data_IF_879469418463
#
_entry.id   IF_879469418463
#
_cell.length_a   1.000
_cell.length_b   1.000
_cell.length_c   1.000
_cell.angle_alpha   90.00
_cell.angle_beta   90.00
_cell.angle_gamma   90.00
#
_symmetry.space_group_name_H-M   'P 1'
#
loop_
_entity.id
_entity.type
_entity.pdbx_description
1 polymer ?
#
# COMPACT_ATOMS: atom_id res chain seq x y z
N UNK A 1 25.70 2.08 -22.95
CA UNK A 1 24.52 1.85 -21.94
C UNK A 1 24.44 0.15 -21.38
N UNK A 2 25.11 -0.45 -22.15
CA UNK A 2 24.72 -2.24 -21.67
C UNK A 2 25.78 -2.16 -20.70
N UNK A 3 26.81 -1.64 -20.16
CA UNK A 3 28.02 -2.13 -19.17
C UNK A 3 27.61 -1.94 -17.74
N UNK A 4 26.62 -1.14 -17.26
CA UNK A 4 26.77 -1.05 -16.22
C UNK A 4 24.96 -2.09 -15.75
N UNK A 5 24.33 -2.03 -16.30
CA UNK A 5 23.11 -3.55 -16.42
C UNK A 5 23.42 -4.69 -16.74
N UNK A 6 24.59 -5.27 -17.16
CA UNK A 6 25.06 -6.31 -16.65
C UNK A 6 25.45 -6.98 -15.60
N UNK A 7 26.84 -5.96 -15.01
CA UNK A 7 27.03 -5.76 -13.67
C UNK A 7 26.56 -5.81 -12.78
N UNK A 8 25.41 -4.89 -12.60
CA UNK A 8 24.01 -5.23 -11.53
C UNK A 8 23.26 -6.20 -11.57
N UNK A 9 23.56 -6.95 -13.00
CA UNK A 9 22.47 -8.16 -12.94
C UNK A 9 23.09 -9.54 -12.62
N UNK A 10 24.36 -9.11 -12.36
CA UNK A 10 25.32 -10.88 -11.92
C UNK A 10 26.29 -10.24 -10.50
N UNK A 11 26.10 -8.94 -10.13
CA UNK A 11 26.89 -8.51 -9.15
C UNK A 11 27.10 -9.48 -7.68
N UNK A 12 26.15 -10.54 -7.69
CA UNK A 12 25.84 -11.25 -6.06
C UNK A 12 26.33 -12.29 -6.58
N UNK A 13 27.09 -12.85 -7.91
CA UNK A 13 27.89 -13.98 -8.20
C UNK A 13 29.30 -14.03 -8.46
N UNK A 14 29.79 -12.67 -8.09
CA UNK A 14 30.97 -12.53 -8.15
C UNK A 14 32.05 -12.57 -7.02
N UNK A 15 32.57 -14.02 -7.12
CA UNK A 15 33.72 -13.57 -5.79
C UNK A 15 34.31 -11.80 -5.13
N UNK A 16 34.64 -12.16 -4.18
CA UNK A 16 34.49 -10.55 -3.52
C UNK A 16 36.06 -10.44 -3.88
N UNK A 17 37.22 -11.31 -4.07
CA UNK A 17 38.05 -11.35 -4.14
C UNK A 17 38.42 -10.58 -5.40
N UNK A 18 37.62 -10.65 -6.65
CA UNK A 18 37.54 -10.15 -8.17
C UNK A 18 36.95 -8.83 -8.22
N UNK A 19 36.29 -8.52 -6.95
CA UNK A 19 35.71 -7.25 -7.14
C UNK A 19 36.71 -6.13 -5.80
N UNK A 20 36.93 -6.56 -5.15
CA UNK A 20 37.80 -5.80 -4.35
C UNK A 20 38.63 -4.42 -4.34
N UNK A 21 39.45 -4.61 -5.64
CA UNK A 21 40.19 -3.94 -5.89
C UNK A 21 39.30 -2.42 -6.39
N UNK A 22 38.13 -2.86 -6.93
CA UNK A 22 37.15 -2.04 -7.56
C UNK A 22 36.66 -1.61 -6.87
N UNK A 23 35.93 -2.00 -5.46
CA UNK A 23 35.49 -1.23 -4.14
C UNK A 23 36.69 -0.53 -3.56
N UNK A 24 37.52 -0.64 -3.34
CA UNK A 24 38.67 -0.04 -3.22
C UNK A 24 38.96 1.06 -3.32
N UNK A 25 39.25 0.96 -4.82
CA UNK A 25 39.13 2.30 -5.98
C UNK A 25 38.41 3.42 -5.87
N UNK A 26 37.36 2.71 -5.23
CA UNK A 26 35.81 3.62 -5.84
C UNK A 26 35.00 3.77 -4.54
N UNK A 27 35.39 3.42 -3.11
CA UNK A 27 34.95 3.54 -1.84
C UNK A 27 34.09 4.41 -1.77
N UNK A 28 34.64 5.77 -2.28
CA UNK A 28 34.08 6.75 -1.65
C UNK A 28 33.06 7.09 -2.76
N UNK A 29 33.37 7.14 -3.90
CA UNK A 29 32.03 6.97 -4.92
C UNK A 29 30.33 6.01 -4.91
N UNK A 30 31.08 4.96 -4.11
CA UNK A 30 29.81 4.31 -3.84
C UNK A 30 29.35 4.78 -2.73
N UNK A 31 30.22 5.20 -1.39
CA UNK A 31 29.54 5.71 -0.48
C UNK A 31 28.23 6.95 -0.86
N UNK A 32 28.86 7.63 -1.84
CA UNK A 32 28.01 9.02 -2.20
C UNK A 32 26.60 7.97 -2.49
N UNK A 33 26.85 7.44 -3.49
CA UNK A 33 25.42 6.74 -4.22
C UNK A 33 24.88 6.04 -3.28
N UNK A 34 25.47 5.57 -2.30
CA UNK A 34 24.51 4.64 -1.33
C UNK A 34 23.88 5.96 -0.42
N UNK A 35 24.54 7.16 -0.49
CA UNK A 35 24.09 8.36 0.76
C UNK A 35 22.74 8.98 -0.67
N UNK A 36 23.29 9.02 -1.78
CA UNK A 36 21.95 9.77 -2.46
C UNK A 36 20.81 9.23 -2.65
N UNK A 37 21.17 7.32 -2.78
CA UNK A 37 20.13 6.65 -2.82
C UNK A 37 19.01 6.62 -1.71
N UNK A 38 19.70 6.96 -0.55
CA UNK A 38 19.17 6.98 0.78
C UNK A 38 18.48 8.33 1.04
N UNK A 39 19.06 8.92 0.64
CA UNK A 39 18.33 10.78 0.68
C UNK A 39 17.08 10.94 -0.23
N UNK A 40 16.99 10.08 -1.56
CA UNK A 40 15.93 9.38 -2.15
C UNK A 40 15.02 8.87 -1.40
N UNK A 41 15.43 7.58 -1.38
CA UNK A 41 13.88 6.50 -0.51
C UNK A 41 13.60 7.29 0.67
N UNK A 42 14.24 8.74 1.46
CA UNK A 42 13.70 9.01 2.49
C UNK A 42 12.80 10.09 2.31
N UNK A 43 13.37 11.10 0.83
CA UNK A 43 12.52 11.76 0.11
C UNK A 43 10.99 11.29 -0.18
N UNK A 44 11.00 10.39 -0.81
CA UNK A 44 9.61 9.41 -1.12
C UNK A 44 8.85 9.00 0.33
N UNK A 45 9.36 8.65 1.38
CA UNK A 45 8.93 7.73 2.38
C UNK A 45 8.39 9.05 3.29
N UNK A 46 9.07 9.95 3.07
CA UNK A 46 7.91 11.32 3.68
C UNK A 46 7.35 11.92 3.68
N UNK A 47 7.26 12.00 1.81
CA UNK A 47 6.23 12.55 1.02
C UNK A 47 5.07 11.92 0.90
N UNK A 48 5.56 10.53 0.45
CA UNK A 48 4.47 9.80 0.78
C UNK A 48 3.47 9.57 2.31
N UNK A 49 4.22 9.51 3.67
CA UNK A 49 3.80 9.66 4.59
C UNK A 49 2.67 10.53 5.16
N UNK A 50 3.07 11.86 5.09
CA UNK A 50 2.60 12.99 5.10
C UNK A 50 0.99 13.78 4.09
N UNK A 51 1.59 12.48 3.00
CA UNK A 51 0.05 12.08 2.49
C UNK A 51 -0.46 11.58 2.90
N UNK A 52 -0.40 9.94 2.91
CA UNK A 52 -1.46 9.57 3.75
C UNK A 52 -2.04 9.97 5.27
N UNK A 53 -0.82 10.44 6.08
CA UNK A 53 -1.37 11.39 7.23
C UNK A 53 -2.68 12.27 6.76
N UNK A 54 -2.73 12.82 5.47
CA UNK A 54 -3.84 13.67 5.21
C UNK A 54 -4.99 13.14 4.80
N UNK A 55 -4.91 11.92 4.20
CA UNK A 55 -5.90 11.34 3.69
C UNK A 55 -6.46 10.13 4.75
N UNK A 56 -5.95 10.04 5.51
CA UNK A 56 -6.28 9.14 6.53
C UNK A 56 -7.40 10.46 7.41
N UNK A 57 -6.86 11.57 7.83
CA UNK A 57 -7.58 12.43 8.31
C UNK A 57 -8.87 13.51 7.82
N UNK A 58 -9.21 13.20 6.63
CA UNK A 58 -9.68 13.40 5.77
C UNK A 58 -10.91 12.33 5.88
N UNK A 59 -10.44 11.03 5.22
CA UNK A 59 -11.52 9.79 5.35
C UNK A 59 -12.06 9.31 6.34
N UNK A 60 -11.47 9.50 8.00
CA UNK A 60 -12.01 9.62 9.03
C UNK A 60 -13.43 10.22 9.26
N UNK A 61 -12.96 11.36 8.93
CA UNK A 61 -14.11 13.08 8.45
C UNK A 61 -15.17 12.47 7.95
N UNK A 62 -15.07 12.06 6.65
CA UNK A 62 -16.03 11.45 5.47
C UNK A 62 -17.14 10.30 6.12
N UNK A 63 -15.96 9.43 6.53
CA UNK A 63 -16.87 7.95 6.99
C UNK A 63 -17.25 8.42 8.38
N UNK A 64 -17.18 9.42 9.23
CA UNK A 64 -17.27 9.43 10.68
C UNK A 64 -17.05 7.49 11.82
N UNK A 65 -15.67 7.43 10.75
CA UNK A 65 -15.20 6.76 11.39
C UNK A 65 -13.58 6.73 12.07
N UNK A 66 -13.01 6.41 13.12
CA UNK A 66 -11.77 6.75 13.42
C UNK A 66 -10.50 5.52 13.61
N UNK A 67 -11.64 4.79 13.20
CA UNK A 67 -10.35 3.06 13.02
C UNK A 67 -9.63 3.29 11.80
N UNK A 68 -9.34 4.24 11.24
CA UNK A 68 -8.44 4.14 9.97
C UNK A 68 -7.42 4.04 10.52
N UNK A 69 -6.04 3.11 10.07
CA UNK A 69 -4.67 3.62 10.24
C UNK A 69 -3.72 3.43 9.36
N UNK A 70 -3.18 4.75 9.39
CA UNK A 70 -1.79 5.22 8.83
C UNK A 70 -0.90 4.10 8.53
N UNK A 71 -0.41 3.23 9.56
CA UNK A 71 0.50 2.51 9.09
C UNK A 71 1.72 2.52 9.42
N UNK A 72 2.51 3.94 10.11
CA UNK A 72 3.67 4.48 9.83
C UNK A 72 3.62 5.63 9.05
N UNK A 73 2.39 5.92 8.08
CA UNK A 73 3.03 6.80 6.60
C UNK A 73 2.65 5.73 5.59
N UNK A 74 3.15 4.32 5.77
CA UNK A 74 3.40 3.75 4.71
C UNK A 74 1.85 3.18 3.70
N UNK A 75 1.01 3.18 4.74
CA UNK A 75 -0.49 2.37 4.19
C UNK A 75 -1.51 2.57 4.61
N UNK A 76 -2.61 3.54 4.23
CA UNK A 76 -4.06 3.73 4.87
C UNK A 76 -4.37 2.58 4.78
N UNK A 77 -5.08 1.67 5.52
CA UNK A 77 -5.61 0.52 6.05
C UNK A 77 -7.08 0.85 7.47
N UNK A 78 -8.28 0.37 6.92
CA UNK A 78 -9.48 0.07 7.48
C UNK A 78 -9.65 -1.53 7.73
N UNK A 79 -9.53 -2.44 8.92
CA UNK A 79 -9.23 -3.93 8.67
C UNK A 79 -10.82 -4.05 10.39
N UNK A 80 -11.74 -3.22 10.53
CA UNK A 80 -13.03 -3.80 11.48
C UNK A 80 -13.81 -3.95 11.47
N UNK A 81 -13.79 -4.56 9.69
CA UNK A 81 -15.17 -5.56 9.35
C UNK A 81 -15.25 -6.79 9.64
N UNK A 82 -16.59 -7.53 9.84
CA UNK A 82 -17.03 -8.75 10.36
C UNK A 82 -17.51 -9.59 9.23
N UNK A 83 -17.03 -10.79 8.88
CA UNK A 83 -15.81 -11.08 8.50
C UNK A 83 -14.78 -10.44 8.40
N UNK A 84 -13.84 -10.87 8.61
CA UNK A 84 -12.44 -10.12 8.62
C UNK A 84 -12.55 -10.60 6.76
N UNK A 85 -12.34 -8.99 6.22
CA UNK A 85 -11.47 -8.11 5.18
C UNK A 85 -11.41 -6.29 5.32
N UNK A 86 -10.09 -6.13 4.98
CA UNK A 86 -9.33 -5.24 5.16
C UNK A 86 -9.40 -4.46 3.62
N UNK A 87 -9.34 -3.10 3.87
CA UNK A 87 -9.38 -2.10 3.11
C UNK A 87 -7.40 -1.52 3.04
N UNK A 88 -6.84 -1.73 1.96
CA UNK A 88 -5.77 -1.53 2.14
C UNK A 88 -5.20 -0.51 0.93
N UNK A 89 -4.27 0.56 1.17
CA UNK A 89 -4.21 1.57 0.05
C UNK A 89 -2.90 2.14 0.38
N UNK A 90 -2.18 2.48 -0.67
CA UNK A 90 -1.24 3.08 -0.45
C UNK A 90 -0.46 3.95 -1.72
N UNK A 91 0.41 4.37 -1.92
CA UNK A 91 1.41 5.27 -3.01
C UNK A 91 2.41 4.12 -3.62
N UNK A 92 2.31 4.38 -4.67
CA UNK A 92 3.36 3.63 -5.44
C UNK A 92 4.11 5.15 -6.37
N UNK A 93 5.57 5.09 -5.82
CA UNK A 93 6.02 5.95 -6.60
C UNK A 93 6.98 6.21 -8.14
N UNK A 94 7.03 6.92 -8.96
CA UNK A 94 8.04 6.89 -9.89
C UNK A 94 9.55 7.65 -9.92
N UNK A 95 10.34 7.01 -10.95
CA UNK A 95 11.53 7.97 -11.09
C UNK A 95 11.58 9.49 -10.86
N UNK A 96 10.61 10.17 -10.89
CA UNK A 96 10.25 11.56 -10.33
C UNK A 96 9.28 11.63 -9.47
N UNK A 97 8.53 11.20 -9.46
CA UNK A 97 7.14 11.54 -8.55
C UNK A 97 6.55 10.16 -7.30
N UNK A 98 7.49 10.80 -6.33
CA UNK A 98 6.75 10.03 -5.04
C UNK A 98 5.29 9.83 -5.20
N UNK A 99 4.26 10.54 -5.38
CA UNK A 99 3.05 10.25 -5.25
C UNK A 99 2.15 9.81 -6.76
N UNK A 100 3.00 9.40 -7.28
CA UNK A 100 2.76 8.96 -9.17
C UNK A 100 1.12 8.09 -9.02
N UNK A 101 1.27 7.21 -8.36
CA UNK A 101 -0.20 6.34 -7.95
C UNK A 101 -1.02 6.04 -6.55
N UNK A 102 -1.95 6.32 -6.40
CA UNK A 102 -2.54 5.66 -5.33
C UNK A 102 -3.63 4.43 -5.06
N UNK A 103 -2.77 3.21 -5.22
CA UNK A 103 -3.62 1.48 -5.17
C UNK A 103 -4.42 1.51 -3.97
N UNK A 104 -5.93 1.17 -3.74
CA UNK A 104 -6.33 0.65 -3.55
C UNK A 104 -7.12 -1.13 -3.80
N UNK A 105 -6.68 -1.56 -2.53
CA UNK A 105 -7.13 -3.26 -2.81
C UNK A 105 -7.84 -3.72 -1.44
N UNK A 106 -8.59 -5.06 -1.80
CA UNK A 106 -9.43 -5.52 -0.85
C UNK A 106 -8.29 -6.76 -0.27
N UNK A 107 -8.17 -6.85 1.07
CA UNK A 107 -7.72 -7.98 1.66
C UNK A 107 -8.15 -8.74 2.66
N UNK A 108 -8.58 -10.38 2.25
CA UNK A 108 -9.30 -11.22 2.81
C UNK A 108 -7.80 -12.25 3.60
N UNK A 109 -7.68 -12.04 4.86
CA UNK A 109 -6.50 -13.25 5.29
C UNK A 109 -6.90 -14.74 5.09
N UNK A 110 -7.85 -15.22 4.62
CA UNK A 110 -8.30 -16.97 4.77
C UNK A 110 -9.25 -16.64 3.78
N UNK A 111 -9.57 -18.30 3.03
CA UNK A 111 -10.55 -18.31 2.23
C UNK A 111 -12.44 -18.19 2.44
N UNK A 112 -12.59 -18.37 4.38
CA UNK A 112 -13.68 -18.58 4.72
C UNK A 112 -14.34 -16.83 4.31
N UNK A 113 -12.94 -15.78 5.02
CA UNK A 113 -13.53 -14.55 4.87
C UNK A 113 -13.70 -14.29 3.06
N UNK A 114 -12.98 -14.70 1.89
CA UNK A 114 -13.38 -14.07 0.92
C UNK A 114 -14.57 -14.89 0.46
N UNK A 115 -14.98 -16.05 0.73
CA UNK A 115 -16.21 -16.98 0.05
C UNK A 115 -17.34 -16.32 0.65
N UNK A 116 -17.17 -15.65 1.86
CA UNK A 116 -18.08 -14.67 2.28
C UNK A 116 -18.41 -13.49 1.76
N UNK A 117 -17.70 -12.32 0.71
CA UNK A 117 -17.87 -11.43 0.19
C UNK A 117 -17.50 -11.98 -1.42
N UNK A 118 -17.21 -12.95 -1.97
CA UNK A 118 -16.97 -13.43 -3.26
C UNK A 118 -17.91 -12.77 -4.04
N UNK A 119 -19.28 -13.33 -4.10
CA UNK A 119 -20.26 -12.99 -4.95
C UNK A 119 -20.67 -11.63 -5.16
N UNK A 120 -20.61 -10.81 -3.67
CA UNK A 120 -20.72 -9.54 -3.77
C UNK A 120 -19.74 -8.50 -4.44
N UNK A 121 -18.39 -8.75 -4.25
CA UNK A 121 -17.21 -8.32 -4.49
C UNK A 121 -17.12 -8.40 -6.35
N UNK A 122 -17.17 -9.87 -7.35
CA UNK A 122 -16.91 -9.93 -8.31
C UNK A 122 -18.37 -9.02 -8.80
N UNK A 123 -19.46 -8.81 -8.68
CA UNK A 123 -20.73 -8.21 -8.91
C UNK A 123 -20.64 -7.07 -9.15
N UNK A 124 -19.62 -6.59 -7.80
CA UNK A 124 -19.34 -4.63 -8.10
C UNK A 124 -17.93 -4.24 -8.66
N UNK A 125 -17.36 -5.66 -8.93
CA UNK A 125 -15.91 -5.16 -9.49
C UNK A 125 -15.63 -6.71 -10.60
N UNK A 126 -16.45 -6.65 -11.54
CA UNK A 126 -16.53 -7.71 -12.45
C UNK A 126 -15.25 -7.46 -13.45
N UNK A 127 -14.37 -7.31 -13.39
CA UNK A 127 -13.12 -6.79 -14.32
C UNK A 127 -12.08 -7.30 -13.66
N UNK A 128 -12.38 -7.16 -12.43
CA UNK A 128 -10.87 -7.32 -11.27
C UNK A 128 -10.73 -8.66 -10.93
N UNK A 129 -9.89 -9.36 -11.52
CA UNK A 129 -9.61 -10.48 -11.09
C UNK A 129 -8.77 -10.89 -9.83
N UNK A 130 -9.35 -11.94 -8.63
CA UNK A 130 -8.38 -11.90 -7.26
C UNK A 130 -7.28 -12.76 -7.66
N UNK A 131 -6.17 -12.06 -6.97
CA UNK A 131 -4.93 -12.47 -6.68
C UNK A 131 -4.88 -13.42 -5.26
N UNK A 132 -4.72 -14.74 -5.26
CA UNK A 132 -4.66 -16.18 -4.22
C UNK A 132 -3.09 -15.84 -4.17
N UNK A 133 -2.85 -15.74 -2.66
CA UNK A 133 -1.51 -15.66 -2.06
C UNK A 133 -1.46 -16.44 -1.19
N UNK A 134 -1.16 -18.02 -1.28
CA UNK A 134 -1.13 -18.48 0.09
C UNK A 134 -2.95 -18.66 0.59
N UNK A 135 -2.94 -18.50 1.68
CA UNK A 135 -4.36 -18.48 2.67
C UNK A 135 -5.44 -17.20 1.76
N UNK A 136 -4.55 -15.98 1.60
CA UNK A 136 -4.77 -14.85 1.40
C UNK A 136 -5.32 -14.48 0.07
N UNK A 137 -6.63 -14.02 0.23
CA UNK A 137 -6.98 -13.40 -1.59
C UNK A 137 -6.92 -11.62 -1.42
N UNK A 138 -6.65 -11.35 -2.47
CA UNK A 138 -6.10 -10.15 -2.80
C UNK A 138 -6.98 -9.33 -4.22
N UNK A 139 -8.25 -8.63 -3.68
CA UNK A 139 -8.78 -7.97 -5.03
C UNK A 139 -8.35 -6.14 -5.47
N UNK A 140 -7.58 -6.48 -6.09
CA UNK A 140 -6.87 -4.49 -6.28
C UNK A 140 -8.49 -3.68 -7.44
N UNK A 141 -8.39 -2.76 -6.34
CA UNK A 141 -9.62 -2.20 -6.65
C UNK A 141 -9.68 -0.65 -7.70
N UNK A 142 -8.72 -0.22 -7.56
CA UNK A 142 -8.34 1.12 -7.98
C UNK A 142 -7.23 1.43 -8.20
N UNK A 143 -6.54 2.01 -9.26
CA UNK A 143 -4.89 2.71 -9.30
C UNK A 143 -5.57 3.84 -9.72
N UNK A 144 -5.68 5.22 -8.99
CA UNK A 144 -5.72 6.71 -9.42
C UNK A 144 -4.35 7.14 -9.20
N UNK A 145 -3.95 8.63 -10.16
CA UNK A 145 -3.12 9.18 -10.16
C UNK A 145 -3.14 9.66 -8.96
N UNK A 146 -1.71 9.89 -8.04
CA UNK A 146 -1.67 10.22 -6.43
C UNK A 146 -1.97 11.98 -6.19
N UNK A 147 -2.49 12.58 -7.34
CA UNK A 147 -2.12 13.90 -7.39
C UNK A 147 -4.10 14.29 -7.04
N UNK A 148 -5.14 13.38 -7.31
CA UNK A 148 -6.35 13.44 -7.55
C UNK A 148 -7.24 13.01 -5.96
N UNK A 149 -6.54 13.64 -5.49
CA UNK A 149 -7.21 13.92 -4.34
C UNK A 149 -8.78 13.63 -4.05
N UNK A 150 -9.73 14.15 -4.69
CA UNK A 150 -10.92 14.12 -4.33
C UNK A 150 -11.51 12.48 -4.93
N UNK A 151 -10.95 12.07 -6.23
CA UNK A 151 -10.88 11.08 -6.72
C UNK A 151 -10.54 9.67 -5.88
N UNK A 152 -9.50 9.73 -4.74
CA UNK A 152 -8.95 9.05 -3.99
C UNK A 152 -10.26 9.08 -2.66
N UNK A 153 -10.58 9.85 -1.99
CA UNK A 153 -11.44 9.60 -1.33
C UNK A 153 -12.90 9.69 -1.48
N UNK A 154 -13.50 9.70 -2.52
CA UNK A 154 -14.52 9.35 -2.94
C UNK A 154 -14.25 7.65 -3.59
N UNK A 155 -13.25 7.10 -4.21
CA UNK A 155 -13.27 5.65 -4.11
C UNK A 155 -12.79 5.15 -2.42
N UNK A 156 -11.80 5.51 -1.69
CA UNK A 156 -12.01 5.28 -0.69
C UNK A 156 -13.71 5.13 0.15
N UNK A 157 -14.40 5.90 0.23
CA UNK A 157 -15.79 5.92 0.70
C UNK A 157 -16.83 5.36 0.09
N UNK A 158 -16.88 5.43 -1.48
CA UNK A 158 -17.42 3.99 -1.71
C UNK A 158 -17.23 2.59 -1.46
N UNK A 159 -15.34 2.45 -1.49
CA UNK A 159 -15.41 1.02 -1.48
C UNK A 159 -15.88 0.82 0.51
N UNK A 160 -15.66 1.72 1.18
CA UNK A 160 -16.10 1.80 3.06
C UNK A 160 -17.24 1.54 2.98
N UNK A 161 -18.47 2.40 2.59
CA UNK A 161 -19.81 2.24 2.23
C UNK A 161 -20.31 1.07 1.80
N UNK A 162 -19.80 0.31 0.51
CA UNK A 162 -20.20 -1.10 0.14
C UNK A 162 -19.77 -1.72 1.30
N UNK A 163 -18.65 -2.35 1.37
CA UNK A 163 -17.89 -3.47 2.82
C UNK A 163 -18.73 -3.14 3.69
N UNK A 164 -18.87 -1.66 4.69
CA UNK A 164 -19.94 -1.88 5.62
C UNK A 164 -21.36 -2.18 5.71
N UNK A 165 -22.08 -2.50 3.69
CA UNK A 165 -22.93 -2.74 4.19
C UNK A 165 -23.57 -4.19 3.64
N UNK A 166 -22.13 -5.10 3.81
CA UNK A 166 -22.10 -6.53 4.18
C UNK A 166 -22.09 -6.65 5.08
N UNK A 167 -21.17 -5.99 5.93
CA UNK A 167 -20.92 -6.30 8.02
C UNK A 167 -21.95 -6.37 8.44
N UNK A 168 -21.90 -7.28 9.60
CA UNK A 168 -22.64 -7.29 10.29
C UNK A 168 -21.77 -5.86 11.25
N UNK A 169 -22.60 -4.97 11.41
CA UNK A 169 -22.28 -3.82 12.36
C UNK A 169 -22.53 -4.22 13.88
N UNK A 170 -21.35 -4.43 14.27
CA UNK A 170 -21.58 -4.76 16.08
C UNK A 170 -21.58 -3.33 16.81
N UNK A 171 -23.27 -2.76 16.86
CA UNK A 171 -23.57 -2.15 17.34
C UNK A 171 -23.42 -2.59 18.80
N UNK A 172 -22.34 -2.52 19.05
CA UNK A 172 -22.26 -2.64 21.03
C UNK A 172 -20.74 -2.23 21.32
N UNK A 173 -21.01 -0.94 21.05
CA UNK A 173 -20.10 0.31 21.97
C UNK A 173 -20.85 -0.05 22.93
N UNK A 174 -20.41 -0.63 23.81
CA UNK A 174 -20.26 -0.27 25.85
C UNK A 174 -21.68 0.16 26.24
N UNK A 175 -22.28 -0.16 26.37
CA UNK A 175 -23.41 0.35 27.12
C UNK A 175 -23.10 -0.13 29.00
N UNK A 176 -21.90 0.56 29.31
CA UNK A 176 -21.72 0.15 30.68
C UNK A 176 -20.56 1.34 31.31
N UNK A 177 -20.72 2.53 31.39
CA UNK A 177 -19.94 3.30 32.67
C UNK A 177 -20.62 3.93 33.75
N UNK A 178 -21.41 3.63 34.49
CA UNK A 178 -22.09 4.36 35.48
C UNK A 178 -20.95 4.43 36.87
#
# INVERSE_FOLDING_TARGET
>A
MNHYTNFIKNFDALPIEDVASFFHDNADQIDTLIQLYQAYNKHILNTQAKRIHALKQAITVITTDDEWSDMEGLELTYDQFIPNITIKAGFASSATDPLHTFNIQLITPDIQGWNHYENHLINRYPVQEPIIKGERTILNIATIPGNETAKILDTLEEVYSFLSSLTVNTFLHSLTSH
#
